data_IF_500511562561
#
_entry.id   IF_500511562561
#
_cell.length_a   1.000
_cell.length_b   1.000
_cell.length_c   1.000
_cell.angle_alpha   90.00
_cell.angle_beta   90.00
_cell.angle_gamma   90.00
#
_symmetry.space_group_name_H-M   'P 1'
#
loop_
_entity.id
_entity.type
_entity.pdbx_description
1 polymer ?
#
# COMPACT_ATOMS: atom_id res chain seq x y z
N UNK A 1 19.34 9.15 -4.32
CA UNK A 1 18.12 9.07 -4.01
C UNK A 1 17.10 8.02 -4.73
N UNK A 2 17.16 7.06 -4.06
CA UNK A 2 16.49 6.10 -5.50
C UNK A 2 15.71 4.64 -4.65
N UNK A 3 15.63 4.65 -3.19
CA UNK A 3 14.91 3.56 -2.73
C UNK A 3 13.45 3.63 -2.75
N UNK A 4 13.04 4.53 -3.36
CA UNK A 4 11.27 4.14 -3.87
C UNK A 4 10.80 3.30 -5.00
N UNK A 5 11.26 3.28 -6.28
CA UNK A 5 11.51 2.85 -7.64
C UNK A 5 11.73 1.46 -7.24
N UNK A 6 12.78 1.06 -6.56
CA UNK A 6 13.06 -0.83 -5.84
C UNK A 6 11.80 -1.81 -5.44
N UNK A 7 11.25 -0.73 -4.30
CA UNK A 7 9.81 -1.16 -3.70
C UNK A 7 9.08 -1.60 -4.44
N UNK A 8 8.69 -0.42 -4.86
CA UNK A 8 7.54 -0.87 -6.03
C UNK A 8 7.48 -1.82 -7.10
N UNK A 9 8.99 -1.87 -7.87
CA UNK A 9 9.01 -3.14 -8.68
C UNK A 9 8.87 -4.25 -8.22
N UNK A 10 9.27 -4.55 -7.07
CA UNK A 10 9.44 -5.47 -6.28
C UNK A 10 8.00 -6.20 -6.06
N UNK A 11 7.08 -4.99 -5.61
CA UNK A 11 5.55 -5.10 -4.92
C UNK A 11 4.98 -5.40 -5.96
N UNK A 12 5.27 -4.90 -7.45
CA UNK A 12 4.33 -5.32 -8.49
C UNK A 12 4.67 -6.97 -8.85
N UNK A 13 6.17 -7.01 -8.83
CA UNK A 13 6.36 -8.54 -9.37
C UNK A 13 5.57 -9.49 -8.55
N UNK A 14 5.82 -9.10 -7.08
CA UNK A 14 5.22 -10.37 -6.32
C UNK A 14 3.72 -10.53 -6.32
N UNK A 15 2.94 -9.24 -6.83
CA UNK A 15 1.51 -9.51 -7.18
C UNK A 15 1.64 -10.26 -8.21
N UNK A 16 1.96 -9.83 -9.45
CA UNK A 16 2.15 -10.97 -10.46
C UNK A 16 2.48 -12.04 -10.20
N UNK A 17 2.80 -12.31 -9.58
CA UNK A 17 3.64 -13.73 -9.65
C UNK A 17 2.12 -14.83 -9.01
N UNK A 18 1.45 -13.59 -8.19
CA UNK A 18 0.38 -14.02 -7.37
C UNK A 18 -1.07 -14.08 -7.80
N UNK A 19 -0.91 -13.64 -9.14
CA UNK A 19 -1.92 -13.65 -9.84
C UNK A 19 -2.91 -11.83 -9.76
N UNK A 20 -2.22 -11.18 -9.13
CA UNK A 20 -2.73 -10.03 -8.61
C UNK A 20 -2.80 -8.89 -9.02
N UNK A 21 -3.54 -8.23 -9.59
CA UNK A 21 -3.23 -6.43 -10.33
C UNK A 21 -2.28 -5.65 -8.83
N UNK A 22 -1.19 -5.36 -9.91
CA UNK A 22 -0.88 -3.86 -9.15
C UNK A 22 -1.89 -2.82 -9.58
N UNK A 23 -2.21 -1.95 -8.35
CA UNK A 23 -3.01 -1.18 -8.25
C UNK A 23 -2.84 0.44 -7.82
N UNK A 24 -2.69 1.31 -7.86
CA UNK A 24 -2.32 2.32 -6.87
C UNK A 24 -2.45 2.66 -5.55
N UNK A 25 -4.05 1.16 -5.47
CA UNK A 25 -4.16 1.47 -3.55
C UNK A 25 -3.56 0.62 -3.13
N UNK A 26 -3.04 -0.31 -3.65
CA UNK A 26 -2.41 -1.59 -3.10
C UNK A 26 -1.04 -0.95 -2.99
N UNK A 27 0.08 -0.56 -3.42
CA UNK A 27 0.67 0.72 -3.84
C UNK A 27 0.82 1.44 -2.58
N UNK A 28 -0.15 2.56 -2.53
CA UNK A 28 -0.12 3.59 -0.95
C UNK A 28 -0.65 2.34 0.30
N UNK A 29 -1.34 1.57 0.18
CA UNK A 29 -1.24 0.64 1.80
C UNK A 29 0.14 -0.10 2.26
N UNK A 30 0.80 -0.57 0.96
CA UNK A 30 1.90 -1.24 0.80
C UNK A 30 3.17 0.18 1.81
N UNK A 31 3.35 0.80 0.93
CA UNK A 31 3.65 1.90 1.57
C UNK A 31 3.77 2.34 3.00
N UNK A 32 2.30 2.74 3.42
CA UNK A 32 1.45 3.05 4.45
C UNK A 32 1.91 2.20 5.92
N UNK A 33 2.30 0.42 5.51
CA UNK A 33 2.91 -0.64 6.17
C UNK A 33 4.37 -0.28 6.39
N UNK A 34 5.03 0.01 4.81
CA UNK A 34 6.55 0.41 5.48
C UNK A 34 7.00 1.05 6.54
N UNK A 35 6.19 2.09 6.40
CA UNK A 35 6.70 3.52 6.83
C UNK A 35 6.82 3.93 8.28
N UNK A 36 6.09 2.99 8.95
CA UNK A 36 6.31 2.28 10.68
C UNK A 36 6.15 0.51 10.62
N UNK A 37 7.25 -0.09 11.63
CA UNK A 37 7.45 -1.17 11.76
C UNK A 37 6.43 -1.07 13.22
N UNK A 38 5.43 -1.12 12.84
CA UNK A 38 4.26 -1.29 14.14
C UNK A 38 3.07 -2.37 13.26
N UNK A 39 2.18 -2.75 13.98
CA UNK A 39 0.92 -3.45 13.56
C UNK A 39 -0.49 -2.83 13.44
N UNK A 40 -0.77 -2.00 12.97
CA UNK A 40 -2.12 -0.73 12.37
C UNK A 40 -3.11 -2.02 12.60
N UNK A 41 -4.26 -1.27 12.83
CA UNK A 41 -5.56 -1.63 12.33
C UNK A 41 -5.87 -1.56 11.36
N UNK A 42 -6.72 -2.22 10.27
CA UNK A 42 -7.17 -1.63 8.95
C UNK A 42 -7.84 0.09 9.13
N UNK A 43 -8.57 0.43 10.34
CA UNK A 43 -9.11 1.62 10.70
C UNK A 43 -7.68 2.34 11.22
N UNK A 44 -6.40 1.98 11.22
CA UNK A 44 -5.35 3.04 11.37
C UNK A 44 -4.46 3.21 9.87
N UNK A 45 -4.53 1.76 9.19
CA UNK A 45 -4.12 2.14 7.73
C UNK A 45 -4.94 2.86 7.07
N UNK A 46 -6.35 3.16 7.04
CA UNK A 46 -7.09 4.07 6.42
C UNK A 46 -7.11 5.07 6.75
N UNK A 47 -6.49 5.58 7.93
CA UNK A 47 -6.51 6.95 8.50
C UNK A 47 -5.19 7.34 7.65
N UNK A 48 -4.10 6.73 7.62
CA UNK A 48 -2.31 6.82 6.54
C UNK A 48 -2.78 7.24 5.98
N UNK A 49 -3.98 6.08 4.98
CA UNK A 49 -3.76 6.17 3.52
C UNK A 49 -4.88 7.32 3.11
N UNK A 50 -5.66 7.65 3.66
CA UNK A 50 -6.51 8.59 3.47
C UNK A 50 -5.84 10.37 2.98
N UNK A 51 -4.89 10.65 3.45
CA UNK A 51 -4.36 11.57 2.65
C UNK A 51 -3.89 11.89 1.48
N UNK A 52 -3.34 10.81 1.56
CA UNK A 52 -2.49 10.65 0.38
C UNK A 52 -3.55 10.08 -0.87
N UNK A 53 -4.58 9.36 -0.72
CA UNK A 53 -5.76 8.41 -2.01
C UNK A 53 -7.35 8.68 -1.13
N UNK A 54 -7.78 10.66 -1.41
CA UNK A 54 -8.97 11.15 -0.90
C UNK A 54 -10.24 10.27 -1.56
N UNK A 55 -10.29 9.84 -2.23
CA UNK A 55 -11.19 8.47 -2.94
C UNK A 55 -11.18 7.55 -2.30
N UNK A 56 -10.22 6.92 -1.47
CA UNK A 56 -10.56 5.17 -0.76
C UNK A 56 -11.50 5.14 -0.03
N UNK A 57 -12.18 4.49 0.29
CA UNK A 57 -12.58 3.60 1.43
C UNK A 57 -12.75 2.91 2.18
N UNK A 58 -12.95 2.48 3.39
CA UNK A 58 -12.29 1.44 4.35
C UNK A 58 -12.42 0.16 4.12
N UNK A 59 -13.43 -0.16 2.94
CA UNK A 59 -13.69 -1.58 2.41
C UNK A 59 -12.70 -1.65 1.28
N UNK A 60 -12.03 -0.88 0.95
CA UNK A 60 -11.06 -0.83 -0.20
C UNK A 60 -9.43 -1.54 0.93
N UNK A 61 -9.33 -1.51 2.32
CA UNK A 61 -8.45 -1.21 3.40
C UNK A 61 -8.66 -2.67 3.41
N UNK A 62 -9.73 -3.08 4.15
CA UNK A 62 -10.00 -4.55 4.33
C UNK A 62 -9.81 -5.46 3.24
#
# INVERSE_FOLDING_TARGET
MSTHTIHSDALAQKLADSGLRNTPQREVVYDALLKKRDHPTADEVFARVKPQLPGISLATVY
#
